data_IF_196835110302
#
_entry.id   IF_196835110302
#
_cell.length_a   1.000
_cell.length_b   1.000
_cell.length_c   1.000
_cell.angle_alpha   90.00
_cell.angle_beta   90.00
_cell.angle_gamma   90.00
#
_symmetry.space_group_name_H-M   'P 1'
#
loop_
_entity.id
_entity.type
_entity.pdbx_description
1 polymer ?
#
# COMPACT_ATOMS: atom_id res chain seq x y z
N UNK A 1 0.87 7.56 -31.94
CA UNK A 1 -0.13 6.64 -31.62
C UNK A 1 0.83 6.10 -30.71
N UNK A 2 1.14 6.47 -29.03
CA UNK A 2 1.75 6.03 -28.09
C UNK A 2 1.33 4.86 -26.94
N UNK A 3 1.67 3.55 -27.55
CA UNK A 3 1.22 2.55 -26.80
C UNK A 3 2.01 3.08 -25.61
N UNK A 4 0.73 2.65 -25.05
CA UNK A 4 0.70 2.98 -23.13
C UNK A 4 1.53 1.48 -22.92
N UNK A 5 2.54 1.28 -22.47
CA UNK A 5 3.11 -0.12 -22.06
C UNK A 5 1.87 0.06 -20.69
N UNK A 6 0.97 -0.67 -21.17
CA UNK A 6 0.44 -1.71 -19.59
C UNK A 6 1.66 -2.43 -18.77
N UNK A 7 2.00 -1.86 -17.87
CA UNK A 7 2.78 -2.31 -16.52
C UNK A 7 2.26 -3.67 -16.67
N UNK A 8 2.97 -4.36 -16.79
CA UNK A 8 2.94 -5.91 -16.44
C UNK A 8 3.08 -6.48 -15.25
N UNK A 9 1.82 -5.96 -14.07
CA UNK A 9 1.55 -5.88 -12.88
C UNK A 9 1.64 -7.32 -12.16
N UNK A 10 2.20 -8.12 -12.87
CA UNK A 10 2.65 -9.46 -12.14
C UNK A 10 4.36 -9.60 -11.63
N UNK A 11 4.96 -8.75 -11.52
CA UNK A 11 6.41 -8.52 -11.50
C UNK A 11 6.34 -7.45 -10.61
N UNK A 12 5.58 -6.54 -10.02
CA UNK A 12 5.50 -5.38 -8.73
C UNK A 12 6.01 -6.34 -7.15
N UNK A 13 6.94 -5.96 -6.69
CA UNK A 13 7.35 -5.89 -5.38
C UNK A 13 6.52 -6.13 -4.27
N UNK A 14 5.90 -4.23 -4.56
CA UNK A 14 4.94 -3.59 -3.89
C UNK A 14 4.02 -3.78 -5.36
N UNK A 15 2.45 -3.50 -5.01
CA UNK A 15 1.76 -3.42 -5.92
C UNK A 15 0.41 -2.26 -5.89
N UNK A 16 -0.16 -1.43 -6.41
CA UNK A 16 -1.65 -0.32 -5.66
C UNK A 16 -2.72 -1.00 -5.53
N UNK A 17 -3.72 -0.63 -4.72
CA UNK A 17 -4.62 -0.90 -4.35
C UNK A 17 -5.38 -0.31 -5.38
N UNK A 18 -6.51 -1.07 -5.85
CA UNK A 18 -7.68 -0.98 -6.83
C UNK A 18 -8.89 -0.82 -6.31
N UNK A 19 -9.94 -0.14 -7.08
CA UNK A 19 -11.20 0.17 -6.52
C UNK A 19 -11.77 -0.57 -7.89
N UNK A 20 -12.76 -1.20 -7.70
CA UNK A 20 -13.88 -1.82 -8.61
C UNK A 20 -15.26 -1.11 -8.63
N UNK A 21 -15.97 -1.32 -9.44
CA UNK A 21 -17.31 -0.57 -9.35
C UNK A 21 -18.26 -0.94 -8.94
N UNK A 22 -18.14 -1.81 -7.86
CA UNK A 22 -19.38 -2.17 -6.97
C UNK A 22 -18.70 -1.59 -5.57
N UNK A 23 -17.35 -1.03 -5.57
CA UNK A 23 -16.49 -0.65 -4.40
C UNK A 23 -15.58 -1.41 -3.56
N UNK A 24 -16.14 -2.87 -3.80
CA UNK A 24 -14.59 -3.75 -3.53
C UNK A 24 -13.46 -3.33 -3.94
N UNK A 25 -12.85 -3.99 -2.65
CA UNK A 25 -11.04 -3.38 -3.19
C UNK A 25 -10.31 -4.75 -3.60
N UNK A 26 -9.58 -4.32 -4.69
CA UNK A 26 -8.79 -5.63 -4.87
C UNK A 26 -7.12 -5.39 -4.19
N UNK A 27 -7.00 -6.06 -3.13
CA UNK A 27 -5.72 -6.40 -2.73
C UNK A 27 -4.81 -7.55 -3.10
N UNK A 28 -3.00 -7.13 -3.42
CA UNK A 28 -2.83 -7.83 -3.80
C UNK A 28 -1.08 -8.19 -2.40
N UNK A 29 -0.85 -9.17 -2.73
CA UNK A 29 -0.49 -10.21 -1.01
C UNK A 29 0.84 -8.50 -0.50
N UNK A 30 1.64 -7.36 -1.44
CA UNK A 30 2.02 -7.02 -0.93
C UNK A 30 1.80 -5.15 -1.24
N UNK A 31 0.56 -4.67 -0.69
CA UNK A 31 -0.27 -3.54 -1.01
C UNK A 31 0.78 -2.79 -0.50
N UNK A 32 0.46 -1.35 -1.14
CA UNK A 32 1.21 0.03 -0.98
C UNK A 32 0.30 0.85 0.17
N UNK A 33 0.93 0.51 1.40
CA UNK A 33 -0.27 1.58 2.26
C UNK A 33 0.65 2.54 2.41
N UNK A 34 -0.66 3.91 2.05
CA UNK A 34 0.45 5.25 2.52
C UNK A 34 0.06 5.34 4.02
N UNK A 35 1.05 5.86 5.05
CA UNK A 35 1.20 6.26 6.78
C UNK A 35 1.21 7.91 6.55
N UNK A 36 0.76 8.20 7.38
CA UNK A 36 1.70 9.93 7.84
C UNK A 36 2.01 9.45 9.16
N UNK A 37 3.42 9.99 9.53
CA UNK A 37 3.61 10.09 10.54
C UNK A 37 2.67 11.20 11.69
N UNK A 38 2.28 11.99 11.46
CA UNK A 38 1.58 13.04 12.14
C UNK A 38 2.76 13.81 13.44
N UNK A 39 2.74 14.65 14.08
CA UNK A 39 3.32 15.53 14.98
C UNK A 39 3.62 14.92 16.17
N UNK A 40 4.92 15.70 17.22
CA UNK A 40 4.64 15.20 18.42
C UNK A 40 4.52 13.26 18.71
N UNK A 41 3.64 13.25 19.43
CA UNK A 41 3.37 11.97 19.77
C UNK A 41 2.91 11.16 18.71
N UNK A 42 2.65 11.73 17.25
CA UNK A 42 2.57 11.05 16.20
C UNK A 42 3.79 10.45 15.87
N UNK A 43 4.75 11.19 16.22
CA UNK A 43 6.20 10.61 15.88
C UNK A 43 6.81 9.44 16.64
N UNK A 44 6.77 9.36 17.98
CA UNK A 44 6.84 8.52 18.52
C UNK A 44 5.76 6.90 18.32
N UNK A 45 4.11 7.28 18.30
CA UNK A 45 3.42 6.42 18.33
C UNK A 45 3.43 4.96 16.64
N UNK A 46 3.88 6.08 15.85
CA UNK A 46 3.90 5.42 14.59
C UNK A 46 4.75 4.63 14.08
N UNK A 47 5.69 4.72 14.48
CA UNK A 47 6.66 3.57 14.30
C UNK A 47 6.39 2.10 15.19
N UNK A 48 6.21 2.39 16.32
CA UNK A 48 5.06 1.48 16.86
C UNK A 48 4.14 0.60 16.43
N UNK A 49 3.03 1.61 15.74
CA UNK A 49 2.32 0.43 14.79
C UNK A 49 2.85 -0.27 13.65
N UNK A 50 4.14 0.77 12.99
CA UNK A 50 4.45 -0.54 11.70
C UNK A 50 5.29 -1.82 12.02
N UNK A 51 6.08 -1.35 13.44
CA UNK A 51 6.57 -2.56 13.76
C UNK A 51 5.70 -3.61 14.05
N UNK A 52 4.29 -3.46 14.94
CA UNK A 52 3.49 -4.29 15.33
C UNK A 52 3.03 -5.02 14.17
N UNK A 53 2.73 -4.18 13.11
CA UNK A 53 1.85 -4.84 11.70
C UNK A 53 2.73 -5.66 10.74
N UNK A 54 3.82 -4.94 11.31
CA UNK A 54 5.38 -5.98 10.07
C UNK A 54 5.41 -7.40 10.46
N UNK A 55 5.22 -7.53 12.16
CA UNK A 55 5.17 -8.67 12.93
C UNK A 55 3.85 -9.96 12.50
N UNK A 56 2.84 -9.04 12.28
CA UNK A 56 1.56 -9.95 12.52
C UNK A 56 1.53 -10.25 10.31
N UNK A 57 1.94 -9.90 9.56
CA UNK A 57 2.06 -10.56 8.34
C UNK A 57 3.15 -11.61 8.00
#
# INVERSE_FOLDING_TARGET
MKNRISKDRSTCGWCQITVNADLSLNLANNPIVPCIKGNEIGADITPTIQAVVDVTV
#
